data_IF_976354048823
#
_entry.id   IF_976354048823
#
_cell.length_a   1.000
_cell.length_b   1.000
_cell.length_c   1.000
_cell.angle_alpha   90.00
_cell.angle_beta   90.00
_cell.angle_gamma   90.00
#
_symmetry.space_group_name_H-M   'P 1'
#
loop_
_entity.id
_entity.type
_entity.pdbx_description
1 polymer ?
#
# COMPACT_ATOMS: atom_id res chain seq x y z
N UNK A 1 24.30 -49.89 17.80
CA UNK A 1 23.75 -48.85 16.53
C UNK A 1 22.26 -49.12 16.34
N UNK A 2 21.57 -48.06 17.02
CA UNK A 2 19.82 -48.62 17.30
C UNK A 2 19.11 -48.21 15.96
N UNK A 3 18.79 -49.29 15.05
CA UNK A 3 18.26 -49.27 13.72
C UNK A 3 16.65 -48.90 14.14
N UNK A 4 16.08 -48.97 15.04
CA UNK A 4 14.85 -48.31 15.34
C UNK A 4 14.68 -46.77 15.62
N UNK A 5 15.55 -45.93 15.95
CA UNK A 5 15.90 -44.94 15.90
C UNK A 5 16.22 -44.20 14.66
N UNK A 6 16.77 -44.85 13.95
CA UNK A 6 17.41 -44.14 12.61
C UNK A 6 15.68 -44.35 11.80
N UNK A 7 15.03 -45.34 11.65
CA UNK A 7 13.71 -45.66 11.09
C UNK A 7 13.10 -44.12 11.67
N UNK A 8 12.93 -44.15 13.02
CA UNK A 8 11.88 -42.89 13.74
C UNK A 8 12.51 -41.83 12.61
N UNK A 9 13.68 -41.06 13.02
CA UNK A 9 14.27 -39.91 12.20
C UNK A 9 13.71 -39.89 10.97
N UNK A 10 14.25 -41.22 10.13
CA UNK A 10 13.91 -41.11 8.76
C UNK A 10 12.09 -40.76 8.29
N UNK A 11 11.61 -41.38 8.88
CA UNK A 11 10.16 -40.75 9.04
C UNK A 11 9.53 -39.95 9.14
N UNK A 12 10.42 -39.16 10.32
CA UNK A 12 10.21 -37.73 10.94
C UNK A 12 10.36 -36.55 9.73
N UNK A 13 11.56 -36.90 9.32
CA UNK A 13 12.35 -35.95 7.80
C UNK A 13 11.18 -36.13 6.54
N UNK A 14 10.80 -37.01 6.55
CA UNK A 14 9.35 -37.58 5.63
C UNK A 14 8.40 -36.56 5.14
N UNK A 15 8.09 -36.25 6.56
CA UNK A 15 6.99 -35.45 6.98
C UNK A 15 6.85 -34.01 6.84
N UNK A 16 7.94 -33.41 6.89
CA UNK A 16 8.26 -32.32 6.80
C UNK A 16 8.19 -31.45 5.14
N UNK A 17 7.94 -32.15 4.54
CA UNK A 17 8.28 -31.74 3.13
C UNK A 17 6.92 -31.38 1.96
N UNK A 18 5.76 -31.06 2.46
CA UNK A 18 4.66 -31.10 1.58
C UNK A 18 4.13 -29.52 1.11
N UNK A 19 4.70 -28.86 1.58
CA UNK A 19 4.54 -27.03 1.54
C UNK A 19 5.47 -26.70 0.49
N UNK A 20 5.09 -27.24 -1.44
CA UNK A 20 5.83 -26.36 -2.08
C UNK A 20 5.14 -25.39 -2.74
N UNK A 21 5.88 -24.19 -2.36
CA UNK A 21 5.46 -22.72 -3.00
C UNK A 21 5.81 -22.57 -4.04
N UNK A 22 6.80 -23.26 -5.01
CA UNK A 22 6.84 -23.03 -6.25
C UNK A 22 5.70 -22.97 -7.01
N UNK A 23 5.54 -21.47 -7.82
CA UNK A 23 4.53 -20.97 -8.58
C UNK A 23 3.26 -19.95 -7.84
N UNK A 24 3.12 -20.22 -6.27
CA UNK A 24 2.49 -18.63 -5.68
C UNK A 24 3.69 -17.44 -5.89
N UNK A 25 3.62 -16.82 -7.07
CA UNK A 25 3.65 -15.75 -7.48
C UNK A 25 2.58 -15.19 -7.58
N UNK A 26 2.93 -13.57 -6.98
CA UNK A 26 1.96 -12.20 -7.17
C UNK A 26 1.00 -11.67 -8.37
N UNK A 27 0.69 -12.92 -9.02
CA UNK A 27 -0.55 -12.83 -10.39
C UNK A 27 -1.01 -11.36 -10.21
N UNK A 28 -1.12 -10.69 -9.53
CA UNK A 28 -1.74 -9.54 -9.73
C UNK A 28 -0.39 -7.97 -9.88
N UNK A 29 -0.62 -8.13 -11.36
CA UNK A 29 0.25 -7.14 -12.10
C UNK A 29 -0.98 -5.84 -12.15
N UNK A 30 -0.25 -4.54 -11.91
CA UNK A 30 -0.80 -3.35 -11.56
C UNK A 30 -1.44 -3.04 -12.79
N UNK A 31 -2.91 -2.65 -12.84
CA UNK A 31 -3.42 -2.47 -14.28
C UNK A 31 -2.42 -1.41 -14.26
N UNK A 32 -2.05 -0.85 -15.81
CA UNK A 32 -1.89 0.15 -16.44
C UNK A 32 -2.87 1.34 -16.19
N UNK A 33 -2.45 2.45 -16.10
CA UNK A 33 -3.66 3.27 -16.01
C UNK A 33 -4.52 3.70 -17.66
N UNK A 34 -3.76 3.50 -18.42
CA UNK A 34 -3.73 3.95 -19.73
C UNK A 34 -4.81 2.30 -20.19
N UNK A 35 -4.81 1.43 -19.69
CA UNK A 35 -5.67 -0.16 -19.62
C UNK A 35 -6.60 0.50 -19.04
N UNK A 36 -7.32 0.86 -17.85
CA UNK A 36 -8.04 1.28 -17.16
C UNK A 36 -9.49 1.88 -18.36
N UNK A 37 -10.81 1.26 -18.64
CA UNK A 37 -11.71 1.97 -19.54
C UNK A 37 -12.23 3.02 -18.82
N UNK A 38 -11.47 4.23 -19.04
CA UNK A 38 -12.11 5.51 -18.15
C UNK A 38 -11.94 6.12 -19.42
N UNK A 39 -11.79 5.96 -20.87
CA UNK A 39 -12.24 6.11 -21.97
C UNK A 39 -13.77 5.68 -22.16
N UNK A 40 -14.50 4.60 -21.69
CA UNK A 40 -15.96 4.55 -21.69
C UNK A 40 -17.20 4.97 -21.30
N UNK A 41 -16.58 5.89 -19.84
CA UNK A 41 -17.12 6.93 -19.22
C UNK A 41 -17.00 7.99 -19.56
N UNK A 42 -15.94 8.14 -20.79
CA UNK A 42 -15.54 9.43 -20.75
C UNK A 42 -15.89 9.46 -22.72
N UNK A 43 -15.91 8.37 -23.20
CA UNK A 43 -16.70 8.02 -24.78
C UNK A 43 -16.93 9.55 -25.61
N UNK A 44 -17.07 10.06 -26.36
CA UNK A 44 -17.25 10.95 -27.23
C UNK A 44 -17.18 12.58 -26.44
N UNK A 45 -16.25 12.36 -25.41
CA UNK A 45 -15.88 13.43 -24.96
C UNK A 45 -14.84 13.57 -25.18
N UNK A 46 -14.65 15.12 -26.02
CA UNK A 46 -13.51 15.41 -26.59
C UNK A 46 -12.70 16.01 -25.11
N UNK A 47 -11.92 15.57 -24.68
CA UNK A 47 -10.40 15.70 -23.82
C UNK A 47 -9.65 16.87 -24.50
N UNK A 48 -10.04 18.17 -25.33
CA UNK A 48 -8.88 18.97 -25.57
C UNK A 48 -7.95 19.38 -24.48
N UNK A 49 -6.64 19.43 -24.63
CA UNK A 49 -5.90 20.06 -23.42
C UNK A 49 -6.37 21.34 -23.10
N UNK A 50 -7.47 21.83 -23.92
CA UNK A 50 -8.62 22.70 -23.37
C UNK A 50 -9.85 22.37 -22.63
N UNK A 51 -10.24 21.08 -22.83
CA UNK A 51 -10.96 21.34 -21.95
C UNK A 51 -11.14 20.69 -20.64
N UNK A 52 -9.67 20.46 -20.13
CA UNK A 52 -9.73 20.43 -18.15
C UNK A 52 -9.49 21.51 -18.26
N UNK A 53 -10.15 21.93 -16.90
CA UNK A 53 -9.91 23.67 -16.21
C UNK A 53 -8.12 23.40 -15.94
N UNK A 54 -7.59 24.66 -16.23
CA UNK A 54 -6.49 24.79 -15.51
C UNK A 54 -6.08 24.38 -14.20
N UNK A 55 -4.95 23.77 -13.49
CA UNK A 55 -5.21 23.93 -11.85
C UNK A 55 -5.80 25.59 -11.45
N UNK A 56 -5.30 26.56 -12.14
CA UNK A 56 -5.65 27.85 -11.61
C UNK A 56 -6.71 28.18 -12.23
N UNK A 57 -7.84 27.57 -12.79
CA UNK A 57 -9.09 27.79 -13.48
C UNK A 57 -9.69 29.45 -13.40
N UNK A 58 -9.68 29.55 -11.78
CA UNK A 58 -10.23 30.69 -11.61
C UNK A 58 -9.58 32.24 -12.10
N UNK A 59 -8.26 31.77 -12.28
CA UNK A 59 -7.98 33.38 -13.02
C UNK A 59 -8.18 34.01 -14.43
N UNK A 60 -9.19 32.78 -15.20
CA UNK A 60 -10.01 33.36 -16.23
C UNK A 60 -11.07 33.90 -16.13
N UNK A 61 -10.98 34.62 -14.60
CA UNK A 61 -12.42 35.52 -14.22
C UNK A 61 -11.80 36.83 -14.23
N UNK A 62 -10.16 37.19 -14.05
CA UNK A 62 -9.20 38.15 -14.12
C UNK A 62 -10.08 39.18 -12.71
N UNK A 63 -10.15 38.42 -11.49
CA UNK A 63 -10.20 39.16 -10.27
C UNK A 63 -9.13 38.73 -9.37
N UNK A 64 -7.96 39.58 -9.01
CA UNK A 64 -7.36 39.65 -8.05
C UNK A 64 -7.40 39.60 -7.03
N UNK A 65 -8.46 40.20 -5.85
CA UNK A 65 -8.84 39.68 -4.78
C UNK A 65 -9.84 38.54 -4.55
N UNK A 66 -10.50 37.72 -5.74
CA UNK A 66 -10.36 36.28 -5.75
C UNK A 66 -9.40 35.20 -6.06
N UNK A 67 -8.19 35.68 -6.53
CA UNK A 67 -7.04 35.47 -6.65
C UNK A 67 -6.37 34.95 -5.73
N UNK A 68 -6.83 36.00 -4.66
CA UNK A 68 -6.19 36.51 -3.10
C UNK A 68 -6.62 35.42 -2.37
N UNK A 69 -8.03 35.84 -2.30
CA UNK A 69 -8.75 34.67 -1.26
C UNK A 69 -8.52 33.12 -1.60
N UNK A 70 -8.37 32.86 -2.78
CA UNK A 70 -7.82 31.38 -3.40
C UNK A 70 -6.96 30.97 -2.05
N UNK A 71 -5.44 31.81 -3.11
CA UNK A 71 -4.32 31.38 -2.53
C UNK A 71 -4.54 31.42 -1.07
N UNK A 72 -4.98 32.42 -0.06
CA UNK A 72 -5.33 32.25 1.11
C UNK A 72 -5.57 30.86 1.88
N UNK A 73 -6.75 30.32 1.39
CA UNK A 73 -7.73 29.66 1.64
C UNK A 73 -6.93 28.25 1.27
N UNK A 74 -5.86 28.22 -0.16
CA UNK A 74 -4.80 27.05 -0.04
C UNK A 74 -3.93 26.63 0.97
N UNK A 75 -3.35 27.95 1.15
CA UNK A 75 -2.14 27.91 2.32
C UNK A 75 -1.97 27.63 3.75
N UNK A 76 -3.75 27.62 4.12
CA UNK A 76 -3.63 27.42 5.60
C UNK A 76 -5.09 26.75 5.31
N UNK A 77 -5.66 25.86 4.83
CA UNK A 77 -6.96 25.66 5.11
C UNK A 77 -6.22 23.74 6.06
N UNK A 78 -7.48 23.85 7.40
CA UNK A 78 -7.51 23.35 8.40
C UNK A 78 -8.14 21.95 7.31
N UNK A 79 -9.04 21.99 6.28
CA UNK A 79 -9.37 20.51 5.90
C UNK A 79 -8.90 20.32 5.00
N UNK A 80 -7.86 21.14 4.05
CA UNK A 80 -7.06 20.11 3.22
C UNK A 80 -6.14 19.36 3.88
N UNK A 81 -5.40 20.04 5.39
CA UNK A 81 -4.38 19.55 5.94
C UNK A 81 -4.98 17.86 6.18
N UNK A 82 -6.66 18.14 6.79
CA UNK A 82 -7.24 16.58 7.17
C UNK A 82 -7.19 15.67 5.98
N UNK A 83 -7.56 16.35 4.98
CA UNK A 83 -7.43 15.42 3.66
C UNK A 83 -6.12 14.97 3.63
N UNK A 84 -5.20 15.40 3.78
CA UNK A 84 -3.91 15.41 3.40
C UNK A 84 -3.55 13.99 4.78
N UNK A 85 -3.48 14.31 5.65
CA UNK A 85 -3.61 13.39 7.04
C UNK A 85 -4.35 11.82 6.48
N UNK A 86 -5.42 12.18 5.48
CA UNK A 86 -6.07 10.81 5.84
C UNK A 86 -5.84 10.18 4.58
N UNK A 87 -4.84 11.18 3.56
CA UNK A 87 -4.49 10.51 2.20
C UNK A 87 -2.83 9.54 3.08
N UNK A 88 -2.28 9.74 3.67
CA UNK A 88 -0.64 9.16 4.76
C UNK A 88 -1.26 8.22 5.75
N UNK A 89 -2.74 8.62 6.02
CA UNK A 89 -3.54 7.14 6.83
C UNK A 89 -3.72 5.82 5.48
N UNK A 90 -4.07 6.00 4.49
CA UNK A 90 -4.47 5.00 3.43
C UNK A 90 -3.28 4.56 2.98
N UNK A 91 -2.48 5.49 3.19
CA UNK A 91 -0.71 4.55 2.54
C UNK A 91 0.00 3.73 3.33
N UNK A 92 -0.11 4.14 4.65
CA UNK A 92 0.17 3.32 5.83
C UNK A 92 -0.77 2.24 6.00
N UNK A 93 -1.68 2.13 5.96
CA UNK A 93 -2.73 1.23 5.66
C UNK A 93 -2.25 -0.01 4.35
N UNK A 94 -1.97 0.54 3.21
CA UNK A 94 -1.68 -0.39 2.45
C UNK A 94 -0.28 -0.54 2.56
N UNK A 95 0.60 0.13 2.71
CA UNK A 95 2.14 -0.29 3.34
C UNK A 95 2.51 -1.67 4.07
N UNK A 96 1.27 -1.31 5.66
CA UNK A 96 1.09 -2.49 6.25
C UNK A 96 0.91 -3.80 5.36
N UNK A 97 -0.29 -3.86 5.11
CA UNK A 97 -1.00 -5.04 3.95
C UNK A 97 0.12 -5.73 3.36
N UNK A 98 0.79 -4.64 2.77
CA UNK A 98 2.10 -5.27 1.75
C UNK A 98 3.30 -5.57 2.39
N UNK A 99 3.42 -5.42 3.63
CA UNK A 99 4.16 -5.61 4.93
C UNK A 99 4.15 -7.26 5.33
N UNK A 100 2.69 -7.49 5.31
CA UNK A 100 2.28 -8.60 5.82
C UNK A 100 2.23 -9.70 4.79
N UNK A 101 2.79 -9.36 3.24
CA UNK A 101 3.29 -10.71 2.58
C UNK A 101 4.68 -11.03 2.32
N UNK A 102 5.38 -10.02 3.23
CA UNK A 102 6.54 -10.11 3.37
C UNK A 102 6.85 -11.18 4.48
N UNK A 103 8.47 -11.72 4.35
CA UNK A 103 9.04 -12.36 5.37
C UNK A 103 9.53 -11.45 6.89
N UNK A 104 8.68 -12.10 7.74
CA UNK A 104 8.98 -11.35 8.92
C UNK A 104 10.74 -12.07 9.76
N UNK A 105 11.17 -10.71 10.40
CA UNK A 105 12.48 -10.89 10.98
C UNK A 105 12.64 -10.43 12.32
N UNK A 106 12.39 -11.27 13.27
CA UNK A 106 12.34 -10.44 15.20
C UNK A 106 13.53 -11.06 15.64
N UNK A 107 14.05 -10.59 16.38
CA UNK A 107 15.01 -10.98 17.32
C UNK A 107 14.50 -10.39 18.78
N UNK A 108 14.47 -11.42 19.88
CA UNK A 108 14.63 -11.27 21.12
C UNK A 108 15.49 -11.93 21.78
N UNK A 109 16.03 -10.96 23.07
CA UNK A 109 16.46 -11.68 24.51
C UNK A 109 16.18 -11.30 25.45
N UNK A 110 16.20 -12.77 26.46
CA UNK A 110 15.77 -12.59 27.76
C UNK A 110 16.38 -13.61 28.74
N UNK A 111 16.82 -12.83 30.23
CA UNK A 111 17.48 -13.74 31.33
C UNK A 111 16.48 -13.54 32.38
N UNK A 112 16.17 -14.87 32.84
CA UNK A 112 14.71 -15.21 33.87
C UNK A 112 15.81 -16.04 35.52
N UNK A 113 15.44 -15.02 36.32
CA UNK A 113 15.54 -16.05 37.62
C UNK A 113 14.57 -16.19 38.61
N UNK A 114 14.61 -17.04 38.75
CA UNK A 114 13.31 -17.80 40.17
C UNK A 114 13.92 -17.97 41.38
N UNK A 115 14.32 -17.49 42.34
CA UNK A 115 14.45 -18.06 43.69
C UNK A 115 13.02 -18.24 44.16
N UNK A 116 13.33 -19.45 44.97
CA UNK A 116 12.01 -20.39 45.70
C UNK A 116 12.75 -20.14 47.00
N UNK A 117 12.01 -19.51 47.95
CA UNK A 117 12.01 -19.12 49.31
C UNK A 117 11.94 -20.75 50.01
#
# INVERSE_FOLDING_TARGET
MNTRALSLVLAAMTLAGCANYSGLDTQGQRLDANTLQTGKSLNGVTLSDAAWPSADWWKSFGDPQLDGLIQEALQNSPDMQVADARAHQAEAAAYAANAARMPTLDASAGVSRARLA
#
